data_IF_675445736424
#
_entry.id   IF_675445736424
#
_cell.length_a   1.000
_cell.length_b   1.000
_cell.length_c   1.000
_cell.angle_alpha   90.00
_cell.angle_beta   90.00
_cell.angle_gamma   90.00
#
_symmetry.space_group_name_H-M   'P 1'
#
loop_
_entity.id
_entity.type
_entity.pdbx_description
1 polymer ?
#
# COMPACT_ATOMS: atom_id res chain seq x y z
N UNK A 1 -34.05 -4.82 13.40
CA UNK A 1 -32.92 -5.16 13.54
C UNK A 1 -31.52 -4.18 13.85
N UNK A 2 -31.22 -4.17 14.47
CA UNK A 2 -29.53 -3.22 14.37
C UNK A 2 -28.37 -4.14 13.89
N UNK A 3 -27.93 -3.77 12.76
CA UNK A 3 -26.67 -4.46 12.44
C UNK A 3 -25.80 -3.82 12.81
N UNK A 4 -24.97 -4.19 13.54
CA UNK A 4 -23.51 -4.28 13.64
C UNK A 4 -22.66 -4.85 12.92
N UNK A 5 -21.77 -4.23 12.23
CA UNK A 5 -20.88 -4.68 11.97
C UNK A 5 -19.80 -5.06 12.25
N UNK A 6 -19.35 -6.18 12.05
CA UNK A 6 -18.17 -6.77 12.34
C UNK A 6 -17.15 -5.93 12.57
N UNK A 7 -16.39 -5.75 13.34
CA UNK A 7 -15.05 -5.02 13.53
C UNK A 7 -14.03 -5.55 13.19
N UNK A 8 -13.62 -5.99 11.88
CA UNK A 8 -12.25 -6.17 11.04
C UNK A 8 -11.13 -5.45 12.11
N UNK A 9 -10.74 -5.47 13.08
CA UNK A 9 -9.23 -4.87 13.49
C UNK A 9 -8.24 -4.75 12.69
N UNK A 10 -8.63 -4.00 11.47
CA UNK A 10 -7.33 -3.64 10.58
C UNK A 10 -6.77 -2.50 10.06
N UNK A 11 -6.20 -2.91 10.08
CA UNK A 11 -5.14 -1.32 10.09
C UNK A 11 -5.53 -0.27 8.76
N UNK A 12 -5.96 0.81 9.66
CA UNK A 12 -6.56 1.72 8.65
C UNK A 12 -6.24 3.14 8.26
N UNK A 13 -6.52 3.35 6.87
CA UNK A 13 -5.57 4.72 6.74
C UNK A 13 -6.64 5.46 7.03
N UNK A 14 -6.34 7.06 8.20
CA UNK A 14 -7.99 7.34 8.55
C UNK A 14 -7.40 9.13 8.05
N UNK A 15 -6.15 9.52 7.50
CA UNK A 15 -6.20 10.72 7.14
C UNK A 15 -4.99 10.74 5.85
N UNK A 16 -4.97 11.68 5.33
CA UNK A 16 -4.02 12.05 4.42
C UNK A 16 -3.60 13.39 3.78
N UNK A 17 -2.05 14.06 3.72
CA UNK A 17 -2.21 14.69 2.56
C UNK A 17 -1.16 14.39 1.78
N UNK A 18 -0.44 15.99 1.29
CA UNK A 18 0.83 16.09 0.30
C UNK A 18 2.27 15.77 2.04
N UNK A 19 2.71 14.67 1.05
CA UNK A 19 3.97 14.03 2.13
C UNK A 19 3.81 13.52 3.34
N UNK A 20 2.18 12.72 3.46
CA UNK A 20 1.96 12.32 4.85
C UNK A 20 1.07 11.41 4.76
N UNK A 21 0.25 10.56 5.73
CA UNK A 21 -0.38 9.75 6.10
C UNK A 21 -0.27 9.71 7.26
N UNK A 22 -1.55 9.28 8.18
CA UNK A 22 -2.09 9.02 9.52
C UNK A 22 -2.48 7.31 9.12
N UNK A 23 -1.92 6.14 9.45
CA UNK A 23 -2.20 5.23 9.99
C UNK A 23 -2.68 4.69 11.34
N UNK A 24 -4.03 4.35 11.19
CA UNK A 24 -4.73 4.82 12.79
C UNK A 24 -4.52 5.79 13.27
N UNK A 25 -4.03 5.95 14.52
CA UNK A 25 -3.49 7.63 15.09
C UNK A 25 -2.54 7.95 14.88
N UNK A 26 -1.28 7.26 14.36
CA UNK A 26 -0.26 7.49 13.97
C UNK A 26 0.11 8.03 12.69
N UNK A 27 0.98 9.44 12.46
CA UNK A 27 1.66 10.14 11.58
C UNK A 27 2.84 9.24 11.11
N UNK A 28 2.46 9.45 9.67
CA UNK A 28 3.96 9.04 8.74
C UNK A 28 4.06 9.59 7.81
N UNK A 29 5.06 9.94 8.19
CA UNK A 29 6.03 11.11 6.57
C UNK A 29 7.04 10.61 6.04
N UNK A 30 7.07 9.54 5.84
CA UNK A 30 8.09 8.41 5.01
C UNK A 30 7.41 7.02 4.56
N UNK A 31 7.46 6.77 3.20
CA UNK A 31 7.61 5.64 2.30
C UNK A 31 6.86 4.90 3.04
N UNK A 32 5.89 4.13 3.09
CA UNK A 32 5.92 2.88 4.16
C UNK A 32 4.63 1.28 3.43
N UNK A 33 5.39 0.79 3.69
CA UNK A 33 4.50 -0.85 3.08
C UNK A 33 3.32 -0.56 4.45
N UNK A 34 2.10 -0.66 4.28
CA UNK A 34 0.73 -1.19 4.80
C UNK A 34 -0.06 -2.17 4.58
N UNK A 35 -0.31 -3.36 5.56
CA UNK A 35 -1.34 -4.39 5.05
C UNK A 35 -2.40 -4.62 6.05
N UNK A 36 -3.22 -5.30 5.63
CA UNK A 36 -4.02 -6.03 6.47
C UNK A 36 -3.97 -6.47 7.82
N UNK A 37 -2.77 -7.65 7.53
CA UNK A 37 -2.46 -8.42 9.22
C UNK A 37 -1.63 -8.03 9.67
N UNK A 38 -0.99 -6.25 9.65
CA UNK A 38 -0.62 -5.36 10.90
C UNK A 38 0.59 -5.40 10.27
N UNK A 39 0.87 -5.73 8.89
CA UNK A 39 2.26 -5.12 8.39
C UNK A 39 2.13 -3.62 8.36
N UNK A 40 3.20 -3.22 8.92
CA UNK A 40 3.59 -1.61 8.98
C UNK A 40 5.22 -1.62 8.91
N UNK A 41 6.26 -1.63 7.14
CA UNK A 41 7.24 -1.46 7.19
C UNK A 41 7.40 0.20 6.51
N UNK A 42 8.52 0.37 7.30
CA UNK A 42 9.10 1.61 6.64
C UNK A 42 9.76 1.12 5.00
N UNK A 43 9.69 1.74 4.40
CA UNK A 43 9.99 1.61 2.24
C UNK A 43 10.86 2.66 2.14
N UNK A 44 11.70 1.99 1.75
CA UNK A 44 13.45 2.72 1.37
C UNK A 44 13.37 3.34 0.31
N UNK A 45 12.13 4.30 0.09
CA UNK A 45 12.37 4.97 -0.80
C UNK A 45 11.95 6.29 -0.24
N UNK A 46 11.90 7.72 -0.75
CA UNK A 46 11.91 8.93 -1.17
C UNK A 46 11.22 9.73 -1.97
N UNK A 47 11.72 9.05 -3.36
CA UNK A 47 11.11 9.63 -4.78
C UNK A 47 10.57 8.53 -5.66
N UNK A 48 10.34 8.54 -6.33
CA UNK A 48 10.07 7.49 -6.98
C UNK A 48 11.02 6.82 -8.06
N UNK A 49 12.06 7.82 -8.40
CA UNK A 49 13.56 7.51 -8.98
C UNK A 49 14.01 6.62 -7.98
N UNK A 50 14.02 6.62 -6.80
CA UNK A 50 14.48 6.00 -5.59
C UNK A 50 14.27 4.39 -6.27
N UNK A 51 13.15 4.51 -6.57
CA UNK A 51 12.01 2.81 -6.61
C UNK A 51 13.44 1.68 -7.39
N UNK A 52 13.76 0.69 -7.25
CA UNK A 52 14.38 -0.27 -7.93
C UNK A 52 13.71 -1.83 -7.67
N UNK A 53 14.16 -2.65 -8.64
CA UNK A 53 13.63 -3.91 -8.68
C UNK A 53 13.49 -4.68 -7.28
N UNK A 54 14.59 -3.94 -6.41
CA UNK A 54 14.40 -4.89 -4.86
C UNK A 54 13.29 -4.53 -4.33
N UNK A 55 12.78 -3.04 -4.29
CA UNK A 55 11.79 -2.46 -3.69
C UNK A 55 10.39 -3.23 -3.82
N UNK A 56 10.59 -3.97 -4.74
CA UNK A 56 8.75 -5.11 -5.61
C UNK A 56 9.55 -6.45 -5.37
N UNK A 57 10.60 -6.93 -5.36
CA UNK A 57 10.93 -8.12 -4.95
C UNK A 57 10.51 -8.46 -3.29
N UNK A 58 10.57 -7.41 -2.53
CA UNK A 58 10.29 -6.80 -1.33
C UNK A 58 9.02 -7.55 -1.09
N UNK A 59 7.66 -7.09 -1.83
CA UNK A 59 6.51 -6.74 -1.73
C UNK A 59 5.76 -8.46 -2.13
N UNK A 60 6.77 -8.98 -3.16
CA UNK A 60 6.26 -9.91 -3.16
C UNK A 60 6.50 -11.26 -1.66
N UNK A 61 6.95 -10.90 -1.14
CA UNK A 61 7.46 -11.64 -0.16
C UNK A 61 5.91 -11.55 1.01
N UNK A 62 5.56 -10.33 1.09
CA UNK A 62 4.57 -9.88 2.24
C UNK A 62 3.33 -11.02 1.86
N UNK A 63 3.10 -12.41 1.37
CA UNK A 63 2.07 -13.02 1.15
C UNK A 63 0.66 -12.43 0.93
N UNK A 64 0.02 -11.62 0.19
CA UNK A 64 -0.68 -10.79 -0.34
C UNK A 64 -1.54 -11.60 -1.38
N UNK A 65 -2.91 -10.93 -1.56
CA UNK A 65 -3.38 -11.08 -2.87
C UNK A 65 -3.60 -10.36 -3.72
N UNK A 66 -3.53 -9.25 -2.80
CA UNK A 66 -3.44 -7.59 -4.03
C UNK A 66 -2.11 -6.78 -3.87
N UNK A 67 -1.34 -6.65 -4.17
CA UNK A 67 -0.29 -4.90 -4.13
C UNK A 67 -1.74 -3.61 -4.89
N UNK A 68 -1.63 -2.70 -3.76
CA UNK A 68 -1.72 -1.10 -4.44
C UNK A 68 -0.49 -0.65 -4.16
N UNK A 69 0.47 -0.39 -5.35
CA UNK A 69 1.14 0.57 -4.79
C UNK A 69 0.89 2.35 -5.52
N UNK A 70 0.86 2.74 -4.62
CA UNK A 70 0.73 4.56 -4.25
C UNK A 70 2.16 4.72 -4.99
N UNK A 71 2.07 5.28 -6.11
CA UNK A 71 3.55 5.76 -6.47
C UNK A 71 3.57 7.46 -6.75
N UNK A 72 3.11 7.93 -5.51
CA UNK A 72 3.64 9.25 -4.91
C UNK A 72 2.12 10.11 -5.21
N UNK A 73 2.31 11.38 -5.92
CA UNK A 73 1.31 12.77 -5.83
C UNK A 73 0.75 12.24 -7.59
N UNK A 74 1.29 11.51 -8.55
CA UNK A 74 0.42 11.32 -9.36
C UNK A 74 1.24 10.01 -9.98
N UNK A 75 0.31 9.18 -10.53
CA UNK A 75 0.27 7.99 -11.41
C UNK A 75 1.28 7.77 -12.44
N UNK A 76 2.38 7.12 -11.64
CA UNK A 76 3.49 6.89 -12.48
C UNK A 76 3.63 4.95 -12.17
N UNK A 77 3.68 4.26 -13.43
CA UNK A 77 4.07 3.07 -13.56
C UNK A 77 5.29 2.16 -13.56
N UNK A 78 5.20 1.40 -12.47
CA UNK A 78 7.00 0.27 -12.13
C UNK A 78 7.40 -0.10 -13.64
N UNK A 79 8.64 0.18 -14.39
CA UNK A 79 9.15 -1.25 -14.93
C UNK A 79 8.39 -2.60 -14.85
N UNK A 80 7.50 -3.17 -16.24
CA UNK A 80 7.08 -4.63 -16.22
C UNK A 80 8.10 -5.51 -15.54
N UNK A 81 9.85 -5.19 -15.90
CA UNK A 81 10.63 -5.94 -15.33
C UNK A 81 10.67 -6.42 -13.95
N UNK A 82 10.27 -5.49 -13.16
CA UNK A 82 10.41 -5.11 -11.56
C UNK A 82 9.33 -5.82 -10.86
N UNK A 83 8.18 -6.54 -11.65
CA UNK A 83 6.33 -6.87 -11.39
C UNK A 83 6.90 -8.60 -12.02
N UNK A 84 7.90 -9.03 -12.26
CA UNK A 84 8.03 -10.74 -12.14
C UNK A 84 8.12 -11.15 -10.69
N UNK A 85 8.49 -10.93 -10.01
CA UNK A 85 8.11 -11.52 -8.46
C UNK A 85 6.94 -11.71 -7.86
N UNK A 86 6.02 -10.42 -8.17
CA UNK A 86 4.63 -10.58 -8.01
C UNK A 86 4.22 -11.88 -8.67
N UNK A 87 4.09 -11.08 -10.28
CA UNK A 87 3.83 -12.10 -10.78
C UNK A 87 4.01 -14.12 -11.08
N UNK A 88 4.80 -14.15 -10.03
CA UNK A 88 5.13 -15.85 -9.78
C UNK A 88 4.56 -15.82 -8.80
N UNK A 89 4.11 -15.08 -7.91
CA UNK A 89 3.95 -15.18 -6.94
C UNK A 89 1.93 -15.36 -7.14
N UNK A 90 1.82 -15.28 -8.39
CA UNK A 90 -0.11 -14.95 -8.77
C UNK A 90 -0.32 -13.17 -8.04
N UNK A 91 0.15 -12.41 -7.52
CA UNK A 91 0.17 -11.34 -6.95
C UNK A 91 -0.51 -10.26 -7.83
N UNK A 92 -1.79 -9.71 -7.72
CA UNK A 92 -2.11 -8.32 -8.74
C UNK A 92 -1.24 -7.40 -7.63
N UNK A 93 -0.92 -6.22 -9.11
CA UNK A 93 -0.07 -4.86 -8.63
C UNK A 93 -1.29 -3.84 -8.98
N UNK A 94 -1.96 -3.04 -8.32
CA UNK A 94 -2.61 -2.13 -9.01
C UNK A 94 -1.59 -0.59 -8.53
N UNK A 95 -1.48 -0.12 -9.78
CA UNK A 95 -0.47 1.05 -9.78
C UNK A 95 -1.22 2.42 -9.85
N UNK A 96 -1.61 3.40 -8.71
CA UNK A 96 -1.82 4.74 -8.64
C UNK A 96 -1.67 5.86 -8.16
N UNK A 97 -1.97 7.07 -7.90
CA UNK A 97 -1.51 7.91 -7.36
C UNK A 97 -1.73 7.57 -5.97
N UNK A 98 -0.84 8.39 -4.71
CA UNK A 98 -1.06 7.40 -3.36
C UNK A 98 -2.11 7.91 -2.11
N UNK A 99 -2.93 8.71 -2.77
CA UNK A 99 -4.06 9.29 -2.08
C UNK A 99 -4.97 8.64 -2.73
N UNK A 100 -5.43 7.63 -4.16
CA UNK A 100 -6.30 7.01 -4.76
C UNK A 100 -5.55 5.69 -3.51
N UNK A 101 -5.07 5.38 -4.15
CA UNK A 101 -3.83 4.19 -3.20
C UNK A 101 -4.77 4.06 -1.48
N UNK A 102 -4.31 5.11 -0.96
CA UNK A 102 -5.05 4.73 0.60
C UNK A 102 -6.66 5.12 0.47
N UNK A 103 -7.53 5.62 -0.27
CA UNK A 103 -8.66 5.00 -0.35
C UNK A 103 -9.10 3.43 -0.35
N UNK A 104 -8.30 2.94 -1.77
CA UNK A 104 -8.65 2.25 -2.13
C UNK A 104 -7.74 0.54 -1.32
N UNK A 105 -7.08 0.89 -0.08
CA UNK A 105 -6.58 -0.03 0.54
C UNK A 105 -7.99 -0.40 1.55
N UNK A 106 -8.17 1.41 1.99
CA UNK A 106 -9.53 1.08 3.34
C UNK A 106 -10.51 0.29 2.81
N UNK A 107 -10.76 0.27 1.34
CA UNK A 107 -12.08 -0.33 0.66
C UNK A 107 -12.17 -1.94 1.19
N UNK A 108 -10.88 -2.64 0.64
CA UNK A 108 -10.53 -4.26 0.09
C UNK A 108 -9.82 -4.62 1.83
N UNK A 109 -9.22 -3.93 2.87
CA UNK A 109 -9.36 -3.95 4.14
C UNK A 109 -10.95 -4.21 4.75
N UNK A 110 -11.08 -2.91 4.06
CA UNK A 110 -12.89 -3.08 4.91
C UNK A 110 -13.86 -4.46 4.81
N UNK A 111 -13.50 -4.65 3.42
CA UNK A 111 -14.27 -6.09 2.90
C UNK A 111 -12.94 -7.82 2.95
N UNK A 112 -12.24 -7.78 3.84
CA UNK A 112 -11.75 -8.82 4.90
C UNK A 112 -10.16 -9.37 4.10
N UNK A 113 -10.26 -8.54 2.62
CA UNK A 113 -9.08 -8.97 1.83
C UNK A 113 -7.81 -8.96 2.11
N UNK A 114 -7.11 -9.90 1.84
CA UNK A 114 -5.38 -9.73 2.18
C UNK A 114 -4.67 -8.67 1.02
N UNK A 115 -4.90 -7.31 1.63
CA UNK A 115 -4.62 -6.48 0.86
C UNK A 115 -2.62 -6.07 1.39
N UNK A 116 -1.78 -5.23 0.54
CA UNK A 116 -0.60 -4.59 1.03
C UNK A 116 -1.03 -3.18 -0.21
N UNK A 117 -0.47 -2.59 1.25
CA UNK A 117 -0.29 -0.98 0.42
C UNK A 117 1.02 -0.44 0.15
N UNK A 118 1.62 -0.39 -0.99
CA UNK A 118 2.79 0.29 -0.83
C UNK A 118 3.03 1.61 -1.06
N UNK A 119 3.36 2.49 -0.47
CA UNK A 119 2.60 3.61 -0.32
C UNK A 119 3.83 4.97 -0.67
N UNK A 120 4.32 5.34 -1.88
CA UNK A 120 5.39 6.19 -1.58
C UNK A 120 4.65 8.11 -1.22
N UNK A 121 5.53 8.59 -0.11
CA UNK A 121 5.33 10.06 0.08
C UNK A 121 6.47 10.44 -0.28
N UNK A 122 6.21 11.22 -1.24
CA UNK A 122 6.84 12.19 -1.91
C UNK A 122 6.44 13.77 -1.54
N UNK A 123 7.30 14.66 -0.74
CA UNK A 123 6.93 16.16 -0.64
C UNK A 123 6.80 17.29 -2.14
#
# INVERSE_FOLDING_TARGET
MKFQPDRFDVQTITAYGPGWINVDADRIEHSIIVGTRGQRIAWDCSRFEDLAPAHFAQLAELDAEVVIFGSGTRNRFPPPAWLQPLMARRIGLETMDTLAACRTYNILAGEGRNVIAALLLEA
#
